data_IF_882763215758
#
_entry.id   IF_882763215758
#
_cell.length_a   1.000
_cell.length_b   1.000
_cell.length_c   1.000
_cell.angle_alpha   90.00
_cell.angle_beta   90.00
_cell.angle_gamma   90.00
#
_symmetry.space_group_name_H-M   'P 1'
#
loop_
_entity.id
_entity.type
_entity.pdbx_description
1 polymer ?
#
# COMPACT_ATOMS: atom_id res chain seq x y z
N UNK A 1 -11.77 -12.90 17.63
CA UNK A 1 -11.38 -14.17 18.30
C UNK A 1 -12.67 -14.70 19.67
N UNK A 2 -13.01 -16.00 19.31
CA UNK A 2 -14.11 -16.29 20.18
C UNK A 2 -12.86 -16.41 21.78
N UNK A 3 -12.12 -16.44 22.30
CA UNK A 3 -11.36 -16.48 23.18
C UNK A 3 -10.27 -15.18 23.55
N UNK A 4 -9.65 -14.42 22.44
CA UNK A 4 -8.71 -13.61 22.57
C UNK A 4 -9.34 -12.37 22.12
N UNK A 5 -10.64 -12.10 21.84
CA UNK A 5 -11.41 -10.73 21.17
C UNK A 5 -10.94 -10.42 20.46
N UNK A 6 -10.51 -9.17 19.96
CA UNK A 6 -9.85 -8.40 18.73
C UNK A 6 -8.10 -8.98 18.60
N UNK A 7 -8.27 -9.49 17.38
CA UNK A 7 -6.68 -9.80 16.95
C UNK A 7 -6.65 -8.41 16.18
N UNK A 8 -5.27 -7.73 15.74
CA UNK A 8 -4.46 -7.08 15.50
C UNK A 8 -3.88 -7.69 14.38
N UNK A 9 -3.99 -6.93 12.93
CA UNK A 9 -3.52 -7.59 11.65
C UNK A 9 -1.97 -8.20 11.93
N UNK A 10 -1.17 -7.74 12.93
CA UNK A 10 0.25 -8.38 12.60
C UNK A 10 0.10 -9.79 13.20
N UNK A 11 -0.96 -10.04 14.30
CA UNK A 11 -1.13 -11.21 15.26
C UNK A 11 -1.57 -12.38 14.08
N UNK A 12 -2.02 -11.96 13.02
CA UNK A 12 -3.24 -13.19 11.88
C UNK A 12 -2.68 -12.90 10.44
N UNK A 13 -2.07 -12.11 10.14
CA UNK A 13 -1.54 -12.07 8.53
C UNK A 13 -0.41 -12.85 8.58
N UNK A 14 0.48 -12.67 9.52
CA UNK A 14 1.61 -13.83 9.02
C UNK A 14 0.65 -15.39 8.93
N UNK A 15 0.36 -16.01 9.77
CA UNK A 15 -0.37 -17.29 9.61
C UNK A 15 -1.17 -17.41 8.95
N UNK A 16 -2.01 -16.00 7.94
CA UNK A 16 -2.98 -16.63 7.21
C UNK A 16 -1.75 -16.73 5.68
N UNK A 17 -0.83 -16.26 5.80
CA UNK A 17 0.23 -16.25 4.29
C UNK A 17 0.79 -17.78 4.94
N UNK A 18 1.23 -17.57 5.81
CA UNK A 18 1.86 -19.51 6.16
C UNK A 18 0.81 -20.48 5.79
N UNK A 19 -0.26 -20.08 5.85
CA UNK A 19 -1.31 -21.57 5.70
C UNK A 19 -1.89 -21.04 3.95
N UNK A 20 -1.50 -20.08 4.07
CA UNK A 20 -1.98 -19.95 2.04
C UNK A 20 -3.71 -19.66 1.94
N UNK A 21 -4.13 -18.53 2.58
CA UNK A 21 -5.52 -18.61 2.63
C UNK A 21 -5.52 -16.41 2.81
N UNK A 22 -4.31 -16.30 2.63
CA UNK A 22 -3.58 -14.42 2.32
C UNK A 22 -4.57 -14.08 1.13
N UNK A 23 -4.46 -14.56 0.16
CA UNK A 23 -5.44 -14.10 -1.18
C UNK A 23 -6.43 -14.15 -1.18
N UNK A 24 -7.33 -15.11 -0.36
CA UNK A 24 -8.96 -14.97 -0.10
C UNK A 24 -9.55 -13.99 0.90
N UNK A 25 -8.64 -13.26 1.78
CA UNK A 25 -8.59 -12.37 2.95
C UNK A 25 -8.31 -11.18 1.78
N UNK A 26 -7.26 -11.11 1.26
CA UNK A 26 -6.90 -9.93 -0.01
C UNK A 26 -8.22 -9.60 -0.66
N UNK A 27 -9.14 -10.56 -1.15
CA UNK A 27 -9.91 -10.37 -2.07
C UNK A 27 -11.54 -9.76 -1.23
N UNK A 28 -11.60 -10.41 0.06
CA UNK A 28 -12.93 -9.74 0.70
C UNK A 28 -12.54 -8.63 1.29
N UNK A 29 -11.07 -8.35 1.66
CA UNK A 29 -10.71 -7.21 2.08
C UNK A 29 -11.38 -5.87 1.06
N UNK A 30 -10.65 -6.15 -0.45
CA UNK A 30 -10.74 -5.34 -1.52
C UNK A 30 -12.15 -5.18 -1.67
N UNK A 31 -12.66 -6.65 -1.44
CA UNK A 31 -14.80 -6.17 -1.84
C UNK A 31 -15.09 -5.81 -1.28
N UNK A 32 -14.75 -5.63 0.39
CA UNK A 32 -15.23 -4.82 1.46
C UNK A 32 -15.45 -2.83 1.24
N UNK A 33 -13.96 -3.01 1.37
CA UNK A 33 -13.61 -1.83 0.99
C UNK A 33 -14.06 -0.97 -0.54
N UNK A 34 -14.33 -1.34 -1.24
CA UNK A 34 -14.47 -1.09 -2.69
C UNK A 34 -16.26 -0.76 -2.44
N UNK A 35 -16.96 -2.12 -1.62
CA UNK A 35 -18.53 -1.60 -1.49
C UNK A 35 -18.99 -0.48 -0.53
N UNK A 36 -17.80 -0.24 0.30
CA UNK A 36 -17.87 0.67 1.47
C UNK A 36 -17.80 2.14 0.64
N UNK A 37 -16.72 2.14 -0.34
CA UNK A 37 -16.30 3.47 -1.17
C UNK A 37 -17.32 3.50 -2.26
N UNK A 38 -18.38 2.85 -2.60
CA UNK A 38 -19.41 2.82 -3.56
C UNK A 38 -20.55 3.54 -2.63
N UNK A 39 -20.93 2.97 -1.54
CA UNK A 39 -21.91 3.84 -0.79
C UNK A 39 -21.26 5.01 -0.24
N UNK A 40 -20.18 5.98 0.17
CA UNK A 40 -19.76 6.66 0.24
C UNK A 40 -19.66 7.59 -0.90
N UNK A 41 -19.40 7.57 -2.35
CA UNK A 41 -19.31 8.11 -3.68
C UNK A 41 -21.11 8.16 -3.54
N UNK A 42 -21.92 7.07 -3.65
CA UNK A 42 -23.33 7.54 -4.05
C UNK A 42 -23.82 8.44 -2.68
N UNK A 43 -23.39 8.86 -1.84
CA UNK A 43 -23.75 10.08 -0.88
C UNK A 43 -22.53 11.79 -1.27
N UNK A 44 -22.51 11.69 -1.95
CA UNK A 44 -21.59 12.93 -2.76
C UNK A 44 -20.71 12.83 -1.90
N UNK A 45 -19.95 12.27 -1.23
CA UNK A 45 -18.20 12.42 -0.22
C UNK A 45 -17.07 12.09 -2.25
N UNK A 46 -16.13 12.77 -1.27
CA UNK A 46 -14.97 12.82 -2.29
C UNK A 46 -13.86 12.12 -1.86
N UNK A 47 -13.42 10.88 -1.58
CA UNK A 47 -12.85 10.42 -0.85
C UNK A 47 -11.49 9.29 -1.91
N UNK A 48 -10.76 8.86 -1.19
CA UNK A 48 -10.17 7.39 -1.63
C UNK A 48 -9.93 6.57 -0.72
N UNK A 49 -9.58 5.34 -0.99
CA UNK A 49 -9.75 4.15 -0.03
C UNK A 49 -8.36 3.90 -0.34
N UNK A 50 -7.70 3.65 0.88
CA UNK A 50 -6.46 2.66 0.70
C UNK A 50 -6.81 1.04 1.20
N UNK A 51 -5.79 0.11 0.72
CA UNK A 51 -5.74 -1.38 1.19
C UNK A 51 -4.55 -1.55 0.84
N UNK A 52 -4.12 -2.29 2.03
CA UNK A 52 -2.75 -2.70 2.23
C UNK A 52 -2.86 -4.74 1.60
N UNK A 53 -1.40 -4.47 0.70
CA UNK A 53 -1.44 -5.94 0.39
C UNK A 53 -0.29 -6.32 0.81
N UNK A 54 -0.21 -7.90 1.05
CA UNK A 54 0.93 -8.86 1.40
C UNK A 54 1.77 -9.20 0.15
N UNK A 55 3.10 -9.31 0.44
CA UNK A 55 3.81 -9.77 -0.26
C UNK A 55 3.44 -10.84 -1.05
N UNK A 56 2.96 -12.18 -0.58
CA UNK A 56 2.21 -12.96 -1.41
C UNK A 56 1.33 -12.42 -1.96
N UNK A 57 0.05 -11.82 -1.93
CA UNK A 57 -0.69 -10.83 -2.71
C UNK A 57 -0.08 -10.28 -3.84
N UNK A 58 0.62 -9.28 -3.78
CA UNK A 58 1.59 -8.45 -5.01
C UNK A 58 1.95 -9.88 -6.01
N UNK A 59 2.99 -10.50 -5.48
CA UNK A 59 3.37 -11.58 -6.21
C UNK A 59 2.35 -12.90 -6.98
N UNK A 60 0.49 -12.61 -6.73
CA UNK A 60 0.07 -13.46 -7.64
C UNK A 60 -0.33 -12.09 -8.24
N UNK A 61 -0.39 -12.99 -10.08
CA UNK A 61 -0.34 -13.11 -11.53
C UNK A 61 -2.19 -12.57 -11.56
N UNK A 62 -2.99 -12.88 -10.75
CA UNK A 62 -4.36 -13.01 -10.59
C UNK A 62 -4.67 -11.50 -9.87
N UNK A 63 -3.77 -11.02 -9.43
CA UNK A 63 -4.28 -9.82 -9.00
C UNK A 63 -5.21 -8.72 -9.05
N UNK A 64 -4.22 -8.30 -11.09
CA UNK A 64 -4.85 -7.45 -11.55
C UNK A 64 -6.18 -7.85 -11.87
N UNK A 65 -6.64 -9.22 -12.60
CA UNK A 65 -8.01 -9.21 -12.67
C UNK A 65 -9.20 -9.43 -11.76
N UNK A 66 -8.75 -9.40 -10.24
CA UNK A 66 -9.38 -9.50 -9.48
C UNK A 66 -9.96 -8.15 -9.24
N UNK A 67 -8.77 -6.94 -9.41
CA UNK A 67 -9.02 -6.11 -9.04
C UNK A 67 -9.87 -5.21 -9.82
N UNK A 68 -9.69 -5.23 -11.44
CA UNK A 68 -10.62 -4.94 -12.26
C UNK A 68 -12.22 -4.98 -12.17
N UNK A 69 -12.11 -6.53 -11.76
CA UNK A 69 -13.45 -7.11 -11.60
C UNK A 69 -14.45 -6.59 -10.72
N UNK A 70 -13.84 -6.52 -9.95
CA UNK A 70 -13.78 -5.38 -8.35
C UNK A 70 -14.55 -4.27 -8.09
N UNK A 71 -13.31 -3.29 -9.16
CA UNK A 71 -13.68 -1.81 -9.77
C UNK A 71 -14.84 -2.12 -10.58
N UNK A 72 -15.20 -2.48 -11.39
CA UNK A 72 -16.59 -2.83 -12.34
C UNK A 72 -17.58 -3.14 -11.06
N UNK A 73 -17.68 -3.90 -10.87
CA UNK A 73 -18.71 -4.32 -9.73
C UNK A 73 -19.31 -3.52 -9.01
N UNK A 74 -18.21 -2.96 -8.23
CA UNK A 74 -18.83 -1.35 -7.71
C UNK A 74 -19.05 -0.10 -8.21
N UNK A 75 -18.40 -0.24 -9.52
CA UNK A 75 -18.52 1.11 -10.44
C UNK A 75 -17.80 2.18 -9.63
N UNK A 76 -16.52 1.57 -9.32
CA UNK A 76 -15.38 2.89 -8.51
C UNK A 76 -14.10 3.16 -9.68
N UNK A 77 -14.02 4.37 -9.56
CA UNK A 77 -12.56 4.48 -10.21
C UNK A 77 -11.66 4.15 -9.81
N UNK A 78 -10.52 3.33 -10.89
CA UNK A 78 -9.27 3.00 -10.49
C UNK A 78 -8.79 4.00 -9.42
N UNK A 79 -8.19 5.14 -10.01
CA UNK A 79 -8.01 6.48 -9.74
C UNK A 79 -8.48 6.34 -7.93
N UNK A 80 -9.73 6.05 -7.37
CA UNK A 80 -9.88 6.19 -6.20
C UNK A 80 -9.27 5.28 -5.43
N UNK A 81 -8.47 3.83 -5.69
CA UNK A 81 -8.35 2.85 -5.26
C UNK A 81 -6.60 3.16 -4.72
N UNK A 82 -6.23 2.70 -3.79
CA UNK A 82 -5.06 3.39 -3.17
C UNK A 82 -4.46 1.71 -2.91
N UNK A 83 -3.48 1.27 -3.69
CA UNK A 83 -2.63 -0.28 -2.85
C UNK A 83 -1.50 0.55 -2.12
N UNK A 84 -1.46 -0.35 -0.85
CA UNK A 84 -0.46 0.17 0.15
C UNK A 84 0.55 -1.35 0.06
N UNK A 85 1.80 -1.06 -0.16
CA UNK A 85 2.58 -2.22 -0.55
C UNK A 85 3.72 -1.58 0.53
N UNK A 86 4.18 -2.98 1.48
CA UNK A 86 5.86 -2.77 2.36
C UNK A 86 7.15 -2.33 1.37
N UNK A 87 7.76 -2.06 1.10
CA UNK A 87 9.05 -1.94 0.83
C UNK A 87 10.24 -2.92 0.54
N UNK A 88 10.14 -3.78 2.11
CA UNK A 88 10.03 -5.39 1.98
C UNK A 88 9.31 -5.85 1.14
N UNK A 89 8.17 -6.05 0.46
CA UNK A 89 7.21 -6.85 -0.63
C UNK A 89 7.86 -6.99 -1.71
N UNK A 90 8.36 -5.41 -2.29
CA UNK A 90 8.70 -5.13 -3.89
C UNK A 90 10.21 -5.97 -3.86
N UNK A 91 11.00 -6.30 -2.58
CA UNK A 91 11.69 -6.42 -2.97
C UNK A 91 12.58 -8.21 -2.84
N UNK A 92 11.13 -8.41 -2.49
CA UNK A 92 11.31 -10.19 -2.45
C UNK A 92 11.31 -11.03 -3.68
N UNK A 93 10.61 -10.17 -4.63
CA UNK A 93 10.41 -11.07 -5.88
C UNK A 93 10.27 -9.70 -6.65
N UNK A 94 11.16 -9.04 -6.92
CA UNK A 94 11.25 -7.73 -7.51
C UNK A 94 10.87 -7.81 -8.74
N UNK A 95 11.03 -8.67 -10.05
CA UNK A 95 10.61 -8.74 -11.29
C UNK A 95 9.06 -9.30 -11.07
N UNK A 96 8.40 -10.08 -10.13
CA UNK A 96 7.06 -10.37 -10.54
C UNK A 96 6.37 -8.91 -9.96
N UNK A 97 6.35 -8.43 -8.65
CA UNK A 97 6.14 -7.48 -8.19
C UNK A 97 5.88 -6.05 -9.28
N UNK A 98 6.83 -6.05 -10.34
CA UNK A 98 7.02 -4.71 -11.32
C UNK A 98 6.12 -5.42 -12.39
N UNK A 99 5.82 -6.50 -12.50
CA UNK A 99 4.61 -7.18 -13.48
C UNK A 99 3.20 -6.46 -12.96
N UNK A 100 3.03 -7.67 -11.99
CA UNK A 100 2.13 -6.98 -11.24
C UNK A 100 1.63 -5.43 -11.08
N UNK A 101 2.51 -4.65 -10.50
CA UNK A 101 2.21 -3.20 -10.46
C UNK A 101 2.18 -2.29 -11.69
N UNK A 102 2.49 -2.93 -12.91
CA UNK A 102 2.27 -2.53 -14.41
C UNK A 102 1.17 -2.60 -14.49
N UNK A 103 0.43 -4.07 -14.29
CA UNK A 103 -0.76 -3.97 -14.43
C UNK A 103 -2.15 -3.30 -14.05
N UNK A 104 -1.66 -2.58 -12.79
CA UNK A 104 -2.71 -2.41 -11.93
C UNK A 104 -2.72 -0.65 -12.31
N UNK A 105 -1.54 -0.41 -12.28
CA UNK A 105 -1.12 1.01 -13.13
C UNK A 105 -1.71 0.88 -15.15
N UNK A 106 -1.81 0.30 -15.11
CA UNK A 106 -2.55 0.71 -16.38
C UNK A 106 -3.91 -0.05 -16.06
N UNK A 107 -4.71 -0.03 -15.40
CA UNK A 107 -6.26 -0.24 -15.19
C UNK A 107 -5.90 1.58 -14.07
N UNK A 108 -4.84 2.04 -13.51
CA UNK A 108 -5.28 3.55 -13.69
C UNK A 108 -5.11 3.50 -11.70
N UNK A 109 -5.32 2.63 -11.25
CA UNK A 109 -4.92 1.80 -9.69
C UNK A 109 -3.68 2.88 -9.05
N UNK A 110 -3.95 3.84 -7.76
CA UNK A 110 -2.78 3.90 -7.21
C UNK A 110 -1.87 2.94 -6.62
N UNK A 111 -0.70 3.01 -6.15
CA UNK A 111 0.41 2.50 -5.50
C UNK A 111 1.24 3.29 -4.96
N UNK A 112 0.80 3.25 -3.36
CA UNK A 112 1.80 3.81 -2.09
C UNK A 112 2.84 2.29 -1.56
N UNK A 113 3.71 3.22 -1.94
CA UNK A 113 4.97 2.33 -0.63
C UNK A 113 5.05 2.53 0.41
N UNK A 114 4.63 1.66 1.33
CA UNK A 114 4.77 1.76 3.03
C UNK A 114 6.11 1.82 3.60
N UNK A 115 6.04 2.16 5.02
CA UNK A 115 7.34 2.09 5.96
C UNK A 115 8.53 2.45 5.17
N UNK A 116 8.50 3.60 4.19
CA UNK A 116 9.64 4.08 3.26
C UNK A 116 10.83 4.24 4.13
N UNK A 117 11.55 3.74 3.56
CA UNK A 117 13.07 4.25 4.66
C UNK A 117 13.71 3.11 6.12
N UNK A 118 12.99 2.13 6.12
CA UNK A 118 13.08 1.05 6.99
C UNK A 118 13.69 -0.19 6.37
N UNK A 119 13.86 -0.30 4.99
CA UNK A 119 14.17 -1.08 4.74
C UNK A 119 15.59 -0.80 3.13
N UNK A 120 16.10 -1.54 2.40
CA UNK A 120 16.95 -1.78 1.57
C UNK A 120 16.51 -1.10 0.26
N UNK A 121 15.79 -0.47 -0.62
CA UNK A 121 15.36 -0.74 -1.41
C UNK A 121 16.52 0.53 -2.66
N UNK A 122 16.79 0.05 -3.83
CA UNK A 122 17.47 0.61 -4.37
C UNK A 122 17.31 1.97 -4.91
N UNK A 123 17.69 2.86 -5.10
CA UNK A 123 16.65 3.83 -5.68
C UNK A 123 16.87 4.04 -7.45
N UNK A 124 17.15 3.08 -7.82
CA UNK A 124 17.37 2.33 -9.78
C UNK A 124 16.11 2.05 -9.67
N UNK A 125 15.84 1.15 -8.50
CA UNK A 125 14.55 0.36 -8.70
C UNK A 125 13.40 1.27 -8.36
N UNK A 126 13.59 2.33 -7.43
CA UNK A 126 12.37 2.74 -6.93
C UNK A 126 11.81 3.12 -8.60
N UNK A 127 13.20 4.28 -9.12
CA UNK A 127 12.50 5.07 -10.46
C UNK A 127 11.96 4.84 -11.62
N UNK A 128 11.84 3.04 -11.46
CA UNK A 128 11.23 2.14 -12.46
C UNK A 128 9.94 1.27 -12.01
N UNK A 129 9.71 1.84 -10.74
CA UNK A 129 8.31 1.17 -10.33
C UNK A 129 6.86 2.26 -10.79
N UNK A 130 5.90 1.69 -11.42
CA UNK A 130 4.64 2.52 -11.34
C UNK A 130 3.87 2.73 -9.95
N UNK A 131 4.76 3.76 -8.94
CA UNK A 131 3.75 3.83 -7.97
C UNK A 131 3.55 5.29 -8.00
N UNK A 132 2.97 5.59 -6.97
CA UNK A 132 2.49 7.33 -7.19
C UNK A 132 2.71 7.99 -5.70
N UNK A 133 2.87 7.17 -4.69
CA UNK A 133 3.31 7.70 -3.78
C UNK A 133 4.57 6.82 -2.78
N UNK A 134 4.81 7.38 -1.45
CA UNK A 134 5.79 7.34 -0.45
C UNK A 134 5.30 7.85 0.63
N UNK A 135 5.12 6.56 1.37
CA UNK A 135 4.51 6.58 2.73
C UNK A 135 5.56 7.11 3.88
N UNK A 136 6.03 7.40 4.48
CA UNK A 136 7.33 8.16 5.55
C UNK A 136 7.15 7.07 6.45
N UNK A 137 7.83 6.08 6.87
CA UNK A 137 7.73 5.20 8.45
C UNK A 137 7.33 6.03 9.56
N UNK A 138 6.83 6.37 10.55
CA UNK A 138 6.05 6.72 11.60
C UNK A 138 7.31 6.48 12.39
N UNK A 139 7.61 6.10 12.84
CA UNK A 139 9.38 5.46 13.53
C UNK A 139 10.34 6.77 13.02
N UNK A 140 10.34 7.82 11.88
CA UNK A 140 11.63 8.81 11.71
C UNK A 140 10.42 10.04 12.06
N UNK A 141 9.55 10.39 11.16
CA UNK A 141 8.19 11.17 11.95
C UNK A 141 8.02 11.37 13.14
N UNK A 142 7.81 10.64 14.02
CA UNK A 142 7.64 10.61 15.72
C UNK A 142 8.80 11.21 16.01
N UNK A 143 9.97 10.77 15.68
CA UNK A 143 11.53 11.19 16.28
C UNK A 143 12.13 12.42 15.80
N UNK A 144 11.88 12.79 14.90
CA UNK A 144 12.36 14.61 13.78
C UNK A 144 12.66 14.97 14.49
N UNK A 145 11.57 15.96 16.09
CA UNK A 145 11.96 16.42 16.62
C UNK A 145 12.96 16.95 17.88
N UNK A 146 13.65 15.43 18.34
CA UNK A 146 14.36 15.22 19.30
C UNK A 146 15.62 14.79 18.37
N UNK A 147 15.60 14.12 17.21
CA UNK A 147 16.71 13.11 16.93
C UNK A 147 17.00 13.84 15.37
N UNK A 148 17.68 14.49 15.18
CA UNK A 148 18.57 15.05 14.20
C UNK A 148 18.40 14.36 12.94
N UNK A 149 19.16 12.95 13.16
CA UNK A 149 19.42 12.39 12.12
C UNK A 149 18.06 12.08 11.59
N UNK A 150 17.07 11.87 12.12
CA UNK A 150 16.01 11.05 11.45
C UNK A 150 14.88 12.59 10.53
N UNK A 151 15.13 13.80 11.20
CA UNK A 151 14.78 15.20 10.37
C UNK A 151 15.19 15.07 9.36
N UNK A 152 16.87 14.60 9.21
CA UNK A 152 17.43 14.65 7.98
C UNK A 152 16.98 13.23 7.11
N UNK A 153 16.39 12.40 7.69
CA UNK A 153 16.13 10.98 7.08
C UNK A 153 14.98 11.64 5.91
N UNK A 154 13.90 12.35 7.21
CA UNK A 154 12.81 12.91 6.63
C UNK A 154 12.57 13.57 5.66
N UNK A 155 13.57 14.96 5.40
CA UNK A 155 13.63 15.83 4.54
C UNK A 155 14.27 14.98 3.18
N UNK A 156 15.03 13.75 3.24
CA UNK A 156 15.89 13.58 1.97
C UNK A 156 14.63 12.67 1.47
N UNK A 157 14.20 12.30 2.25
CA UNK A 157 12.94 11.35 1.69
C UNK A 157 11.84 12.09 0.73
N UNK A 158 11.32 13.27 1.41
CA UNK A 158 10.61 14.04 0.47
C UNK A 158 11.05 15.01 -0.04
N UNK A 159 12.64 15.19 -0.92
CA UNK A 159 13.20 15.74 -2.07
C UNK A 159 13.34 14.42 -2.60
N UNK A 160 13.48 13.63 -2.55
CA UNK A 160 14.07 12.22 -3.24
C UNK A 160 12.52 12.24 -4.13
N UNK A 161 11.32 12.10 -3.54
CA UNK A 161 9.90 11.36 -3.93
C UNK A 161 9.46 13.04 -4.35
N UNK A 162 9.82 14.17 -4.82
CA UNK A 162 9.39 15.02 -5.23
C UNK A 162 10.00 14.98 -6.41
N UNK A 163 11.57 15.05 -6.77
CA UNK A 163 12.46 14.64 -7.57
C UNK A 163 12.05 13.44 -8.73
N UNK A 164 11.09 12.51 -7.99
CA UNK A 164 10.76 11.23 -8.74
C UNK A 164 9.15 11.96 -9.45
N UNK A 165 8.72 13.04 -8.91
CA UNK A 165 7.44 12.99 -9.39
C UNK A 165 6.58 12.34 -8.24
N UNK A 166 6.53 11.70 -7.47
CA UNK A 166 5.72 11.09 -6.10
C UNK A 166 4.68 11.81 -5.27
N UNK A 167 4.07 11.71 -4.64
CA UNK A 167 3.31 11.96 -3.90
C UNK A 167 4.15 11.80 -2.31
N UNK A 168 4.10 12.30 -1.77
CA UNK A 168 4.64 12.01 0.31
C UNK A 168 3.20 12.03 1.51
N UNK A 169 3.66 11.15 1.79
CA UNK A 169 2.28 11.05 3.20
C UNK A 169 3.58 11.32 4.71
N UNK A 170 3.26 11.78 5.33
CA UNK A 170 4.15 11.63 6.37
C UNK A 170 2.84 10.63 8.09
N UNK A 171 3.49 9.25 8.04
CA UNK A 171 2.77 8.29 9.23
C UNK A 171 3.22 8.91 10.78
N UNK A 172 2.29 8.57 11.14
CA UNK A 172 2.14 9.03 13.07
C UNK A 172 1.88 10.21 13.45
N UNK A 173 2.00 11.48 12.72
CA UNK A 173 1.92 12.75 12.77
C UNK A 173 0.86 12.84 13.96
N UNK A 174 1.22 12.79 15.60
CA UNK A 174 0.38 13.11 16.70
C UNK A 174 0.82 14.49 17.37
N UNK A 175 -0.27 15.12 18.05
CA UNK A 175 -0.40 16.51 18.61
C UNK A 175 0.61 16.64 19.54
#
# INVERSE_FOLDING_TARGET
HPTQGLLFPDTFIPVAEQIGVIEGLTRWVLNAALEQFSRWQSQGRDLSVSVNLSALSLHNQELGDTVEKLLETWQVPASRLVLEITESAIISHLARASETLGRLHALGVRVAIDDFGTGYTSLAYLRKLPVNELKIDKSFVMNMLRINDDAVIVRTIIELAHNLGLQVVAEGVED
#
